data_IF_982099328758
#
_entry.id   IF_982099328758
#
_cell.length_a   1.000
_cell.length_b   1.000
_cell.length_c   1.000
_cell.angle_alpha   90.00
_cell.angle_beta   90.00
_cell.angle_gamma   90.00
#
_symmetry.space_group_name_H-M   'P 1'
#
loop_
_entity.id
_entity.type
_entity.pdbx_description
1 polymer ?
#
# COMPACT_ATOMS: atom_id res chain seq x y z
N UNK A 1 23.85 -15.59 -18.16
CA UNK A 1 23.30 -14.65 -16.46
C UNK A 1 22.32 -13.84 -17.14
N UNK A 2 20.92 -13.77 -15.59
CA UNK A 2 19.83 -13.37 -16.41
C UNK A 2 19.99 -11.91 -16.19
N UNK A 3 19.48 -11.55 -17.42
CA UNK A 3 19.67 -9.79 -17.48
C UNK A 3 18.03 -9.26 -16.53
N UNK A 4 18.96 -8.69 -15.17
CA UNK A 4 17.95 -8.01 -14.29
C UNK A 4 17.34 -6.83 -15.15
N UNK A 5 16.03 -6.61 -15.40
CA UNK A 5 15.37 -5.36 -15.93
C UNK A 5 14.87 -5.18 -14.47
N UNK A 6 15.50 -3.51 -14.44
CA UNK A 6 15.02 -2.53 -12.88
C UNK A 6 14.35 -2.27 -13.90
N UNK A 7 13.02 -1.90 -13.60
CA UNK A 7 11.80 -1.47 -14.01
C UNK A 7 11.88 -0.18 -13.13
N UNK A 8 12.04 0.93 -13.67
CA UNK A 8 12.29 1.97 -12.90
C UNK A 8 10.54 2.39 -12.48
N UNK A 9 10.29 3.10 -11.29
CA UNK A 9 8.82 2.79 -10.90
C UNK A 9 8.82 3.87 -10.96
N UNK A 10 6.93 3.76 -12.05
CA UNK A 10 6.72 5.41 -12.17
C UNK A 10 6.76 6.11 -10.79
N UNK A 11 6.66 6.86 -10.76
CA UNK A 11 6.45 8.31 -9.78
C UNK A 11 5.31 8.15 -9.20
N UNK A 12 3.95 7.89 -10.08
CA UNK A 12 2.63 7.20 -9.35
C UNK A 12 3.06 6.17 -8.49
N UNK A 13 3.34 5.16 -8.98
CA UNK A 13 3.95 3.96 -8.52
C UNK A 13 4.49 4.03 -6.85
N UNK A 14 5.59 5.05 -7.16
CA UNK A 14 6.41 5.31 -5.82
C UNK A 14 5.42 5.45 -5.09
N UNK A 15 4.46 6.70 -5.46
CA UNK A 15 3.95 7.20 -4.57
C UNK A 15 2.41 6.51 -3.80
N UNK A 16 2.51 5.91 -4.16
CA UNK A 16 1.37 4.76 -3.94
C UNK A 16 2.00 3.86 -2.81
N UNK A 17 3.24 3.40 -2.93
CA UNK A 17 4.21 2.97 -2.28
C UNK A 17 4.18 3.38 -1.11
N UNK A 18 4.70 4.90 -0.90
CA UNK A 18 4.37 5.75 0.04
C UNK A 18 2.92 5.90 0.89
N UNK A 19 2.27 5.87 0.26
CA UNK A 19 0.93 5.72 0.39
C UNK A 19 0.55 4.88 1.45
N UNK A 20 0.96 3.94 0.90
CA UNK A 20 1.04 2.72 2.38
C UNK A 20 2.03 2.57 3.10
N UNK A 21 3.08 2.94 3.04
CA UNK A 21 4.02 3.35 4.53
C UNK A 21 3.00 4.41 5.36
N UNK A 22 3.15 5.05 4.78
CA UNK A 22 2.35 5.86 5.71
C UNK A 22 0.64 6.01 6.48
N UNK A 23 -0.26 4.72 5.73
CA UNK A 23 -0.94 3.63 6.06
C UNK A 23 -0.70 2.99 7.18
N UNK A 24 0.38 1.82 6.68
CA UNK A 24 1.23 1.07 8.05
C UNK A 24 1.08 2.06 9.31
N UNK A 25 2.18 2.88 9.01
CA UNK A 25 2.41 3.95 10.60
C UNK A 25 1.73 4.61 11.07
N UNK A 26 0.55 4.77 10.48
CA UNK A 26 -0.65 5.42 10.87
C UNK A 26 -1.55 4.87 12.03
N UNK A 27 -1.91 3.22 11.41
CA UNK A 27 -2.46 2.27 12.23
C UNK A 27 -2.04 1.82 13.59
N UNK A 28 -0.27 1.59 13.38
CA UNK A 28 0.82 1.15 14.49
C UNK A 28 0.27 2.10 15.78
N UNK A 29 0.53 3.33 15.32
CA UNK A 29 0.52 4.45 16.11
C UNK A 29 -1.09 4.86 16.56
N UNK A 30 -2.15 4.52 16.48
CA UNK A 30 -3.24 4.85 16.77
C UNK A 30 -3.65 3.35 17.67
N UNK A 31 -3.22 2.48 17.51
CA UNK A 31 -3.04 1.38 18.38
C UNK A 31 -2.32 1.56 19.61
N UNK A 32 -0.96 2.24 19.66
CA UNK A 32 -0.37 2.14 20.56
C UNK A 32 -0.89 3.58 21.37
N UNK A 33 -1.35 4.48 21.37
CA UNK A 33 -1.97 5.79 21.16
C UNK A 33 -3.45 5.22 22.30
N UNK A 34 -3.96 4.08 21.70
CA UNK A 34 -5.46 3.64 22.36
C UNK A 34 -5.20 2.68 23.33
N UNK A 35 -3.98 2.06 22.68
CA UNK A 35 -3.94 0.64 24.23
C UNK A 35 -3.27 1.66 25.44
N UNK A 36 -2.37 2.65 24.87
CA UNK A 36 -1.48 3.68 26.44
C UNK A 36 -2.63 4.78 26.87
N UNK A 37 -4.21 4.95 26.24
CA UNK A 37 -4.26 5.82 26.68
C UNK A 37 -5.73 4.67 27.48
N UNK A 38 -6.00 4.19 27.15
CA UNK A 38 -7.67 3.35 27.55
C UNK A 38 -7.11 1.92 27.88
N UNK A 39 -6.39 1.16 27.82
CA UNK A 39 -6.19 -0.25 27.90
C UNK A 39 -6.53 -0.78 26.43
N UNK A 40 -6.35 -2.21 26.17
CA UNK A 40 -6.99 -3.29 25.28
C UNK A 40 -8.02 -3.21 25.05
N UNK A 41 -8.90 -2.84 23.81
CA UNK A 41 -9.94 -2.83 23.64
C UNK A 41 -10.75 -3.52 22.32
N UNK A 42 -11.09 -4.52 22.40
CA UNK A 42 -11.34 -5.54 20.82
C UNK A 42 -12.31 -4.79 19.94
N UNK A 43 -13.25 -3.98 20.73
CA UNK A 43 -14.27 -3.00 19.49
C UNK A 43 -13.11 -2.22 18.93
N UNK A 44 -12.52 -1.54 19.11
CA UNK A 44 -11.59 -0.09 18.82
C UNK A 44 -10.32 -1.18 18.00
N UNK A 45 -9.83 -2.53 18.29
CA UNK A 45 -8.64 -3.00 17.48
C UNK A 45 -9.70 -3.60 16.17
N UNK A 46 -11.01 -4.29 16.05
CA UNK A 46 -12.19 -4.69 15.06
C UNK A 46 -11.54 -3.74 14.01
N UNK A 47 -12.24 -2.32 14.84
CA UNK A 47 -12.49 -1.07 13.84
C UNK A 47 -11.47 -0.66 13.25
N UNK A 48 -10.43 -0.83 13.61
CA UNK A 48 -8.95 -0.02 13.37
C UNK A 48 -8.46 -1.12 12.24
N UNK A 49 -8.58 -2.92 12.28
CA UNK A 49 -8.48 -3.77 11.80
C UNK A 49 -9.16 -3.41 10.27
N UNK A 50 -10.70 -3.18 10.29
CA UNK A 50 -11.56 -2.96 8.88
C UNK A 50 -11.06 -1.53 8.21
N UNK A 51 -10.93 -0.45 8.87
CA UNK A 51 -10.38 0.67 8.19
C UNK A 51 -9.10 0.31 7.43
N UNK A 52 -7.57 -0.27 8.09
CA UNK A 52 -6.49 -0.29 7.89
C UNK A 52 -7.01 -1.56 6.23
N UNK A 53 -7.73 -2.88 6.35
CA UNK A 53 -8.01 -3.27 5.02
C UNK A 53 -8.91 -2.58 4.21
N UNK A 54 -9.73 -2.11 4.01
CA UNK A 54 -10.17 -1.75 3.16
C UNK A 54 -9.26 -0.07 2.45
N UNK A 55 -8.74 0.45 2.84
CA UNK A 55 -7.18 1.35 2.50
C UNK A 55 -6.31 0.64 2.17
N UNK A 56 -5.99 -0.26 2.52
CA UNK A 56 -4.53 -1.50 1.75
C UNK A 56 -5.36 -1.61 1.02
N UNK A 57 -6.64 -1.95 0.88
CA UNK A 57 -7.06 -3.04 -0.76
C UNK A 57 -7.04 -1.81 -1.62
N UNK A 58 -7.49 -0.86 -1.47
CA UNK A 58 -7.84 0.50 -2.63
C UNK A 58 -6.08 0.70 -2.99
N UNK A 59 -4.89 0.87 -2.30
CA UNK A 59 -3.81 0.67 -2.54
C UNK A 59 -3.41 0.02 -3.12
N UNK A 60 -3.26 -1.20 -2.91
CA UNK A 60 -3.27 -2.87 -3.76
C UNK A 60 -3.79 -2.27 -5.04
N UNK A 61 -5.01 -2.28 -5.01
CA UNK A 61 -5.60 -2.47 -5.85
C UNK A 61 -5.20 -1.24 -7.27
N UNK A 62 -4.78 -0.14 -6.63
CA UNK A 62 -3.76 0.44 -8.03
C UNK A 62 -2.77 0.55 -7.91
N UNK A 63 -1.97 -0.27 -7.25
CA UNK A 63 -0.54 -0.70 -7.44
C UNK A 63 -0.37 -1.38 -8.78
N UNK A 64 -1.72 -2.60 -8.48
CA UNK A 64 -2.01 -3.97 -9.37
C UNK A 64 -2.32 -3.29 -10.74
N UNK A 65 -2.98 -2.07 -10.95
CA UNK A 65 -3.70 -1.39 -12.13
C UNK A 65 -2.75 -0.83 -12.91
N UNK A 66 -1.80 0.29 -12.08
CA UNK A 66 -0.56 1.00 -12.50
C UNK A 66 -0.04 0.21 -13.23
N UNK A 67 0.56 -1.37 -12.35
CA UNK A 67 1.95 -2.51 -12.76
C UNK A 67 1.06 -2.71 -14.61
N UNK A 68 -0.32 -3.40 -14.53
CA UNK A 68 -0.42 -4.00 -15.81
C UNK A 68 -0.60 -2.80 -16.76
N UNK A 69 -1.15 -1.58 -16.45
CA UNK A 69 -1.10 -0.38 -17.27
C UNK A 69 0.44 -0.46 -17.87
N UNK A 70 1.15 0.03 -17.22
CA UNK A 70 2.90 -0.10 -17.28
C UNK A 70 3.59 -1.29 -18.04
N UNK A 71 2.60 -2.47 -18.11
CA UNK A 71 3.10 -3.85 -18.45
C UNK A 71 2.63 -4.18 -19.82
N UNK A 72 1.36 -3.28 -20.01
CA UNK A 72 0.71 -3.30 -21.52
C UNK A 72 0.99 -2.50 -22.23
N UNK A 73 1.42 -1.15 -21.41
CA UNK A 73 2.70 0.30 -22.64
C UNK A 73 4.03 -0.37 -23.31
N UNK A 74 4.52 -1.37 -22.39
CA UNK A 74 6.15 -1.87 -22.40
C UNK A 74 5.76 -3.32 -23.37
N UNK A 75 4.28 -3.21 -23.87
CA UNK A 75 4.03 -4.47 -24.70
C UNK A 75 3.81 -3.95 -26.35
N UNK A 76 3.83 -2.82 -26.17
CA UNK A 76 3.29 -1.63 -27.54
C UNK A 76 4.82 -0.88 -27.75
N UNK A 77 5.36 -0.75 -27.09
CA UNK A 77 6.96 -0.21 -27.38
C UNK A 77 7.56 -1.20 -27.18
N UNK A 78 7.70 -2.33 -28.68
CA UNK A 78 8.27 -2.80 -29.11
C UNK A 78 9.05 -2.29 -30.22
N UNK A 79 10.11 -1.31 -30.53
CA UNK A 79 10.93 -1.40 -31.35
C UNK A 79 11.52 -1.94 -32.01
#
# INVERSE_FOLDING_TARGET
>A
MAQIKTIELSEKTATLLDCKKMLDGCFDKLGEIQNDMFGYSRDFESKLALAYTEMHGLIMELLVDNIDAMSTESKYKVI
#
